data_IF_250940442724
#
_entry.id   IF_250940442724
#
_cell.length_a   1.000
_cell.length_b   1.000
_cell.length_c   1.000
_cell.angle_alpha   90.00
_cell.angle_beta   90.00
_cell.angle_gamma   90.00
#
_symmetry.space_group_name_H-M   'P 1'
#
loop_
_entity.id
_entity.type
_entity.pdbx_description
1 polymer ?
#
# COMPACT_ATOMS: atom_id res chain seq x y z
N UNK A 1 -49.78 1.48 15.65
CA UNK A 1 -49.59 1.07 14.59
C UNK A 1 -49.17 2.50 13.67
N UNK A 2 -48.58 1.99 12.44
CA UNK A 2 -47.96 2.32 11.10
C UNK A 2 -48.54 3.63 11.14
N UNK A 3 -47.93 4.96 10.31
CA UNK A 3 -46.80 4.56 8.94
C UNK A 3 -45.97 6.04 8.28
N UNK A 4 -44.59 6.13 8.46
CA UNK A 4 -43.98 6.64 7.79
C UNK A 4 -44.52 8.38 7.03
N UNK A 5 -42.91 8.65 5.99
CA UNK A 5 -42.29 9.69 5.44
C UNK A 5 -41.85 10.64 4.99
N UNK A 6 -40.92 11.33 4.54
CA UNK A 6 -40.16 12.21 3.95
C UNK A 6 -40.97 13.83 4.52
N UNK A 7 -39.43 14.62 4.64
CA UNK A 7 -38.84 15.34 3.35
C UNK A 7 -37.40 15.58 4.37
N UNK A 8 -36.00 15.23 3.83
CA UNK A 8 -35.57 15.60 2.03
C UNK A 8 -35.70 17.32 2.42
N UNK A 9 -34.46 18.50 2.33
CA UNK A 9 -34.36 19.62 2.22
C UNK A 9 -33.07 20.06 2.84
N UNK A 10 -31.98 20.09 2.15
CA UNK A 10 -31.14 20.95 2.51
C UNK A 10 -31.14 22.23 2.24
N UNK A 11 -30.79 23.29 2.73
CA UNK A 11 -30.96 24.82 2.72
C UNK A 11 -29.71 25.35 2.67
N UNK A 12 -28.63 25.29 1.80
CA UNK A 12 -27.13 26.08 1.95
C UNK A 12 -28.18 27.32 0.60
N UNK A 13 -28.42 28.77 1.68
CA UNK A 13 -28.41 29.96 1.51
C UNK A 13 -27.05 30.67 1.95
N UNK A 14 -26.24 31.03 0.76
CA UNK A 14 -25.92 32.35 -0.17
C UNK A 14 -25.89 33.38 0.34
N UNK A 15 -24.42 33.78 0.12
CA UNK A 15 -24.35 34.89 -0.10
C UNK A 15 -22.42 35.13 -0.22
N UNK A 16 -22.08 35.35 -1.40
CA UNK A 16 -20.60 35.69 -1.55
C UNK A 16 -19.38 35.11 -1.34
N UNK A 17 -18.90 34.10 -2.96
CA UNK A 17 -17.82 33.18 -3.50
C UNK A 17 -18.69 31.64 -3.50
N UNK A 18 -18.36 31.36 -4.66
CA UNK A 18 -19.03 30.43 -5.28
C UNK A 18 -17.78 29.19 -5.01
N UNK A 19 -17.22 29.02 -3.51
CA UNK A 19 -16.61 27.90 -3.25
C UNK A 19 -17.53 26.87 -3.73
N UNK A 20 -17.92 26.10 -4.71
CA UNK A 20 -18.15 24.72 -5.35
C UNK A 20 -17.84 23.95 -3.79
N UNK A 21 -18.65 23.27 -3.25
CA UNK A 21 -18.50 22.18 -2.79
C UNK A 21 -18.18 20.98 -3.36
N UNK A 22 -16.80 21.56 -4.55
CA UNK A 22 -15.78 20.07 -4.56
C UNK A 22 -15.00 19.35 -3.62
N UNK A 23 -15.64 18.07 -3.48
CA UNK A 23 -14.36 17.36 -2.93
C UNK A 23 -13.11 17.96 -3.85
N UNK A 24 -12.17 18.37 -3.21
CA UNK A 24 -10.50 18.54 -3.68
C UNK A 24 -10.35 16.97 -4.42
N UNK A 25 -10.45 16.60 -5.65
CA UNK A 25 -9.77 15.66 -5.86
C UNK A 25 -7.96 15.70 -5.91
N UNK A 26 -7.47 15.12 -5.08
CA UNK A 26 -6.09 14.71 -5.25
C UNK A 26 -5.24 14.91 -7.12
N UNK A 27 -5.95 13.73 -7.49
CA UNK A 27 -5.51 14.07 -8.90
C UNK A 27 -5.25 15.28 -10.00
N UNK A 28 -5.80 16.31 -9.21
CA UNK A 28 -5.42 17.57 -9.60
C UNK A 28 -4.21 18.55 -9.26
N UNK A 29 -3.42 17.90 -8.58
CA UNK A 29 -2.50 17.46 -8.11
C UNK A 29 -0.98 17.26 -8.87
N UNK A 30 -0.44 17.77 -9.42
CA UNK A 30 0.74 17.09 -10.07
C UNK A 30 1.42 16.35 -9.47
N UNK A 31 1.82 17.03 -8.24
CA UNK A 31 3.06 16.35 -7.17
C UNK A 31 2.33 14.66 -6.65
N UNK A 32 1.15 14.62 -6.60
CA UNK A 32 0.11 13.50 -6.04
C UNK A 32 0.27 12.56 -6.52
N UNK A 33 -0.22 13.13 -8.72
CA UNK A 33 0.00 12.30 -9.69
C UNK A 33 1.26 11.32 -10.01
N UNK A 34 2.20 12.07 -9.80
CA UNK A 34 3.50 11.54 -10.07
C UNK A 34 4.12 10.46 -8.65
N UNK A 35 3.78 10.99 -7.33
CA UNK A 35 4.16 10.27 -6.34
C UNK A 35 3.18 8.62 -6.67
N UNK A 36 2.01 8.60 -6.77
CA UNK A 36 1.55 7.88 -7.26
C UNK A 36 1.70 6.84 -8.69
N UNK A 37 2.54 7.53 -9.59
CA UNK A 37 3.20 6.98 -10.55
C UNK A 37 4.62 6.19 -10.01
N UNK A 38 5.37 6.84 -9.05
CA UNK A 38 6.61 6.22 -8.26
C UNK A 38 6.32 5.33 -7.44
N UNK A 39 4.81 5.12 -6.85
CA UNK A 39 4.15 4.73 -5.62
C UNK A 39 3.90 2.84 -6.55
N UNK A 40 3.29 2.80 -7.69
CA UNK A 40 3.36 1.88 -8.83
C UNK A 40 4.44 1.50 -9.22
N UNK A 41 5.86 2.16 -9.42
CA UNK A 41 6.58 1.41 -9.76
C UNK A 41 7.22 0.43 -8.86
N UNK A 42 7.37 0.98 -7.28
CA UNK A 42 7.95 0.35 -5.87
C UNK A 42 6.92 -0.99 -6.31
N UNK A 43 5.83 -1.09 -6.36
CA UNK A 43 4.96 -2.11 -6.80
C UNK A 43 5.39 -3.38 -7.37
N UNK A 44 5.55 -2.71 -8.72
CA UNK A 44 6.25 -4.03 -9.88
C UNK A 44 7.15 -4.06 -9.48
N UNK A 45 8.42 -3.19 -8.97
CA UNK A 45 9.96 -3.60 -8.31
C UNK A 45 9.50 -5.32 -7.25
N UNK A 46 8.84 -4.74 -6.20
CA UNK A 46 8.62 -5.60 -5.13
C UNK A 46 7.93 -7.04 -5.07
N UNK A 47 7.03 -6.90 -6.52
CA UNK A 47 6.61 -8.24 -7.27
C UNK A 47 7.60 -8.66 -8.18
N UNK A 48 8.62 -8.09 -8.86
CA UNK A 48 9.57 -8.77 -9.86
C UNK A 48 10.47 -9.40 -8.44
N UNK A 49 10.99 -8.77 -7.31
CA UNK A 49 11.78 -9.25 -6.57
C UNK A 49 11.08 -10.75 -5.79
N UNK A 50 9.47 -11.00 -5.81
CA UNK A 50 8.99 -12.00 -5.32
C UNK A 50 9.30 -13.08 -6.21
N UNK A 51 8.95 -12.63 -8.15
CA UNK A 51 8.70 -13.66 -8.85
C UNK A 51 10.68 -14.01 -8.78
N UNK A 52 11.57 -13.62 -8.34
CA UNK A 52 12.95 -14.30 -8.45
C UNK A 52 12.70 -15.60 -7.17
N UNK A 53 12.53 -15.06 -6.25
CA UNK A 53 12.43 -16.06 -5.06
C UNK A 53 11.11 -17.33 -5.61
N UNK A 54 10.23 -17.17 -6.43
CA UNK A 54 9.37 -18.12 -6.66
C UNK A 54 10.16 -19.02 -7.39
N UNK A 55 10.86 -18.29 -8.75
CA UNK A 55 11.63 -19.02 -9.57
C UNK A 55 13.00 -19.59 -9.04
N UNK A 56 13.28 -19.17 -8.16
CA UNK A 56 14.08 -20.09 -7.18
C UNK A 56 13.69 -21.09 -6.58
N UNK A 57 12.57 -20.98 -5.75
CA UNK A 57 12.20 -22.14 -5.22
C UNK A 57 11.42 -23.19 -6.15
N UNK A 58 10.98 -22.83 -7.48
CA UNK A 58 10.47 -23.55 -8.83
C UNK A 58 11.37 -24.44 -9.07
N UNK A 59 12.67 -23.80 -9.83
CA UNK A 59 13.98 -24.47 -9.95
C UNK A 59 14.68 -25.57 -8.98
N UNK A 60 14.84 -24.92 -7.59
CA UNK A 60 15.62 -25.99 -6.50
C UNK A 60 14.82 -26.91 -6.18
N UNK A 61 12.90 -27.19 -6.47
CA UNK A 61 12.36 -27.90 -5.53
C UNK A 61 11.38 -28.92 -6.54
N UNK A 62 11.64 -28.03 -7.81
CA UNK A 62 10.55 -28.87 -9.39
C UNK A 62 9.17 -28.86 -8.70
N UNK A 63 8.78 -27.67 -8.19
CA UNK A 63 7.38 -27.52 -8.21
C UNK A 63 6.74 -26.24 -9.20
N UNK A 64 5.16 -26.30 -8.84
CA UNK A 64 4.71 -25.16 -9.87
C UNK A 64 4.90 -23.99 -9.03
N UNK A 65 4.06 -23.34 -10.10
CA UNK A 65 4.39 -21.73 -9.22
C UNK A 65 3.18 -21.67 -7.83
N UNK A 66 2.08 -21.55 -7.90
CA UNK A 66 1.33 -21.68 -6.86
C UNK A 66 1.83 -22.50 -5.98
N UNK A 67 2.82 -23.59 -5.53
CA UNK A 67 3.21 -24.07 -4.53
C UNK A 67 5.19 -23.56 -4.07
N UNK A 68 5.64 -22.79 -4.72
CA UNK A 68 6.72 -22.04 -4.60
C UNK A 68 6.07 -20.45 -4.12
N UNK A 69 5.06 -20.46 -4.72
CA UNK A 69 4.89 -18.49 -4.07
C UNK A 69 4.18 -19.11 -2.78
N UNK A 70 3.31 -19.76 -2.14
CA UNK A 70 3.39 -20.37 -0.72
C UNK A 70 4.28 -20.88 0.10
N UNK A 71 5.24 -21.35 -0.63
CA UNK A 71 6.63 -21.96 0.60
C UNK A 71 7.40 -20.39 0.53
N UNK A 72 7.54 -19.37 -0.65
CA UNK A 72 8.17 -18.19 -0.22
C UNK A 72 7.58 -17.23 0.44
N UNK A 73 6.14 -17.02 0.98
CA UNK A 73 5.14 -16.75 1.43
C UNK A 73 5.15 -17.17 3.40
N UNK A 74 5.57 -18.89 3.36
CA UNK A 74 5.78 -19.06 4.52
C UNK A 74 7.36 -19.43 5.27
N UNK A 75 7.76 -18.87 4.11
CA UNK A 75 9.60 -19.03 4.57
C UNK A 75 9.73 -18.22 5.75
N UNK A 76 9.34 -17.11 6.04
CA UNK A 76 9.88 -16.07 7.23
C UNK A 76 8.39 -15.98 8.33
N UNK A 77 8.48 -16.81 9.28
CA UNK A 77 7.63 -16.74 10.42
C UNK A 77 7.46 -15.35 10.53
N UNK A 78 6.35 -15.37 11.50
CA UNK A 78 5.89 -13.99 12.01
C UNK A 78 6.69 -13.11 13.09
N UNK A 79 7.40 -14.06 13.79
CA UNK A 79 8.58 -13.74 14.72
C UNK A 79 9.81 -12.76 13.55
N UNK A 80 10.06 -13.24 12.65
CA UNK A 80 11.28 -12.48 11.65
C UNK A 80 10.68 -11.58 11.21
N UNK A 81 9.47 -11.46 10.50
CA UNK A 81 9.00 -10.44 10.01
C UNK A 81 8.04 -9.01 10.75
N UNK A 82 8.36 -9.43 12.17
CA UNK A 82 7.19 -8.63 13.13
C UNK A 82 7.25 -7.34 12.79
N UNK A 83 8.64 -6.57 13.01
CA UNK A 83 8.96 -5.56 12.81
C UNK A 83 8.62 -4.54 11.61
N UNK A 84 8.38 -5.25 10.73
CA UNK A 84 7.98 -4.33 9.25
C UNK A 84 6.43 -4.68 9.39
N UNK A 85 5.82 -6.11 10.10
CA UNK A 85 4.55 -5.57 10.12
C UNK A 85 3.90 -4.64 11.25
N UNK A 86 4.41 -4.81 11.93
CA UNK A 86 3.90 -3.38 13.30
C UNK A 86 4.25 -2.03 12.68
N UNK A 87 5.02 -2.21 11.65
CA UNK A 87 5.04 -0.76 11.10
C UNK A 87 3.99 -0.38 9.82
N UNK A 88 4.08 -1.39 9.05
CA UNK A 88 2.93 -1.67 8.04
C UNK A 88 1.56 -1.53 8.68
N UNK A 89 1.10 -1.94 9.91
CA UNK A 89 0.59 -1.75 10.80
C UNK A 89 -0.63 -0.40 11.01
N UNK A 90 0.62 0.23 11.62
CA UNK A 90 0.83 1.33 12.09
C UNK A 90 0.63 2.62 11.03
N UNK A 91 1.04 2.35 10.21
CA UNK A 91 1.01 3.02 8.55
C UNK A 91 -0.07 3.06 8.18
N UNK A 92 -1.05 1.68 7.88
CA UNK A 92 -2.05 1.07 7.12
C UNK A 92 -3.33 2.10 8.21
N UNK A 93 -3.02 1.72 9.91
CA UNK A 93 -3.94 2.53 10.62
C UNK A 93 -4.49 4.25 10.55
N UNK A 94 -3.00 4.88 10.01
CA UNK A 94 -3.25 6.23 9.55
C UNK A 94 -3.39 6.78 8.33
N UNK A 95 -3.38 5.66 7.49
CA UNK A 95 -3.80 5.96 5.82
C UNK A 95 -5.38 5.83 5.65
N UNK A 96 -6.23 4.44 6.60
CA UNK A 96 -7.49 3.96 6.62
C UNK A 96 -8.43 5.14 6.64
N UNK A 97 -7.93 5.61 7.64
CA UNK A 97 -9.03 6.90 8.07
C UNK A 97 -9.25 8.54 7.36
N UNK A 98 -7.78 8.90 6.70
CA UNK A 98 -7.41 10.00 5.62
C UNK A 98 -8.71 10.42 4.94
N UNK A 99 -9.47 11.57 5.04
CA UNK A 99 -9.73 12.18 4.07
C UNK A 99 -9.14 13.18 3.08
N UNK A 100 -8.67 13.10 1.56
CA UNK A 100 -8.07 13.53 0.86
C UNK A 100 -8.61 14.96 0.62
N UNK A 101 -9.32 15.36 1.40
CA UNK A 101 -10.07 16.76 1.04
C UNK A 101 -9.42 18.39 0.63
N UNK A 102 -8.02 18.10 0.98
CA UNK A 102 -7.26 19.53 0.46
C UNK A 102 -6.09 18.93 -0.11
N UNK A 103 -5.61 19.80 -0.30
CA UNK A 103 -4.14 19.84 -1.03
C UNK A 103 -2.95 18.77 -0.43
N UNK A 104 -3.18 19.52 0.84
CA UNK A 104 -2.50 19.72 2.62
C UNK A 104 -2.59 17.45 3.08
N UNK A 105 -3.52 17.33 2.65
CA UNK A 105 -4.82 16.03 3.13
C UNK A 105 -3.31 14.90 2.18
N UNK A 106 -3.64 15.91 0.55
CA UNK A 106 -3.57 14.60 -0.25
C UNK A 106 -1.86 14.41 -0.18
N UNK A 107 -0.75 15.50 -0.02
CA UNK A 107 0.79 14.98 -0.15
C UNK A 107 0.54 14.63 1.44
N UNK A 108 0.10 14.96 2.24
CA UNK A 108 0.00 13.39 3.69
C UNK A 108 -0.06 12.03 3.42
N UNK A 109 -1.29 12.00 2.62
CA UNK A 109 -1.46 10.70 2.48
C UNK A 109 -0.36 10.40 1.20
N UNK A 110 0.06 11.09 0.34
CA UNK A 110 0.71 10.37 -0.55
C UNK A 110 2.13 9.70 0.71
N UNK A 111 2.61 10.89 1.37
CA UNK A 111 3.79 10.44 2.36
C UNK A 111 3.57 9.46 2.93
N UNK A 112 2.41 8.93 3.37
CA UNK A 112 2.22 7.74 3.80
C UNK A 112 2.16 6.72 3.04
N UNK A 113 1.78 6.85 1.97
CA UNK A 113 1.52 5.48 1.15
C UNK A 113 3.40 5.34 0.82
N UNK A 114 3.65 6.09 0.06
CA UNK A 114 5.82 6.12 0.00
C UNK A 114 5.94 5.19 1.38
N UNK A 115 5.95 5.73 2.69
CA UNK A 115 6.62 5.05 3.65
C UNK A 115 5.70 3.56 3.78
N UNK A 116 4.66 3.34 3.97
CA UNK A 116 4.04 1.36 3.44
C UNK A 116 4.73 1.40 2.61
N UNK A 117 4.91 1.64 1.14
CA UNK A 117 5.36 1.07 0.00
C UNK A 117 7.31 0.46 0.51
N UNK A 118 7.77 1.67 0.99
CA UNK A 118 9.39 1.51 0.91
C UNK A 118 9.51 0.24 2.67
N UNK A 119 8.34 0.44 3.62
CA UNK A 119 8.52 -0.58 4.92
C UNK A 119 8.24 -2.10 3.80
N UNK A 120 7.20 -2.00 2.73
CA UNK A 120 6.61 -3.51 2.16
C UNK A 120 7.75 -3.89 1.53
N UNK A 121 8.71 -2.71 0.25
CA UNK A 121 9.69 -2.98 -0.16
C UNK A 121 10.30 -3.89 0.84
N UNK A 122 11.04 -3.70 1.83
CA UNK A 122 12.01 -3.84 2.72
C UNK A 122 12.19 -5.36 3.25
N UNK A 123 10.47 -5.59 3.71
CA UNK A 123 9.85 -6.77 4.17
C UNK A 123 9.29 -7.52 2.82
N UNK A 124 9.70 -7.55 1.80
CA UNK A 124 9.89 -8.35 0.76
C UNK A 124 11.59 -8.67 0.18
N UNK A 125 12.18 -7.37 0.35
CA UNK A 125 13.61 -7.97 0.03
C UNK A 125 14.17 -9.04 1.19
N UNK A 126 13.86 -8.63 2.44
CA UNK A 126 14.19 -9.40 3.53
C UNK A 126 13.61 -11.50 3.36
N UNK A 127 12.45 -11.16 2.78
CA UNK A 127 11.53 -12.81 2.35
C UNK A 127 12.45 -13.21 1.07
N UNK A 128 12.86 -12.44 0.30
CA UNK A 128 13.84 -13.20 -1.06
C UNK A 128 15.08 -13.47 -0.37
N UNK A 129 15.83 -12.70 0.53
CA UNK A 129 17.35 -13.28 1.02
C UNK A 129 16.95 -14.12 1.94
N UNK A 130 16.02 -14.36 2.59
CA UNK A 130 15.28 -15.73 3.18
C UNK A 130 15.84 -17.03 2.69
N UNK A 131 14.77 -17.34 1.41
CA UNK A 131 14.59 -17.88 0.64
C UNK A 131 15.75 -18.01 -0.06
N UNK A 132 16.48 -17.11 -0.58
CA UNK A 132 17.31 -17.40 -2.20
C UNK A 132 19.49 -18.06 -0.93
N UNK A 133 18.95 -17.39 -0.01
CA UNK A 133 20.05 -17.31 1.16
C UNK A 133 21.40 -16.37 0.67
N UNK A 134 21.01 -15.38 -0.17
CA UNK A 134 22.13 -14.15 -0.60
C UNK A 134 22.45 -13.50 0.80
N UNK A 135 22.07 -13.73 1.94
CA UNK A 135 22.81 -13.13 2.79
C UNK A 135 23.99 -14.37 4.07
N UNK A 136 24.21 -15.60 3.24
CA UNK A 136 24.55 -16.32 4.42
C UNK A 136 26.13 -16.96 3.45
N UNK A 137 26.67 -16.30 2.07
CA UNK A 137 28.05 -16.31 2.37
C UNK A 137 28.80 -15.56 2.45
N UNK A 138 30.26 -15.98 3.43
CA UNK A 138 31.13 -14.90 3.31
C UNK A 138 31.94 -15.48 2.27
N UNK A 139 32.12 -14.33 1.74
CA UNK A 139 32.79 -14.20 0.48
C UNK A 139 34.60 -14.35 0.97
#
# INVERSE_FOLDING_TARGET
MNRFLKHAGIACTALGVYTSCLAYDCNDSETYRNGRRELDLVRQSYTAHLGTAVAFVQRQKGVDFDSALKQVMQTATPSQTRIYDEQLDALGARIKPMKPDSPQACDTLLTLQQQYGDVSRQKIEFIVKLVTGEDSAPR
#
